data_IF_721058633896
#
_entry.id   IF_721058633896
#
_cell.length_a   1.000
_cell.length_b   1.000
_cell.length_c   1.000
_cell.angle_alpha   90.00
_cell.angle_beta   90.00
_cell.angle_gamma   90.00
#
_symmetry.space_group_name_H-M   'P 1'
#
loop_
_entity.id
_entity.type
_entity.pdbx_description
1 polymer ?
#
# COMPACT_ATOMS: atom_id res chain seq x y z
N UNK A 1 11.87 -13.14 -14.66
CA UNK A 1 11.89 -12.71 -16.36
C UNK A 1 11.39 -11.32 -16.13
N UNK A 2 13.29 -11.11 -17.19
CA UNK A 2 13.11 -9.62 -17.44
C UNK A 2 11.59 -9.08 -18.59
N UNK A 3 11.14 -7.71 -18.46
CA UNK A 3 9.80 -7.78 -19.63
C UNK A 3 10.80 -7.60 -21.07
N UNK A 4 10.90 -8.15 -21.82
CA UNK A 4 11.65 -8.09 -23.19
C UNK A 4 10.44 -7.29 -23.96
N UNK A 5 11.09 -5.91 -23.71
CA UNK A 5 10.23 -4.94 -24.51
C UNK A 5 10.94 -5.68 -25.74
N UNK A 6 9.28 -5.71 -26.94
CA UNK A 6 9.83 -6.56 -28.46
C UNK A 6 9.79 -4.81 -28.91
N UNK A 7 10.93 -4.48 -29.52
CA UNK A 7 11.05 -3.66 -30.40
C UNK A 7 10.48 -4.20 -31.65
N UNK A 8 9.74 -3.64 -32.64
CA UNK A 8 9.86 -3.55 -33.99
C UNK A 8 10.89 -4.15 -34.81
N UNK A 9 10.76 -5.44 -35.54
CA UNK A 9 11.58 -5.67 -36.43
C UNK A 9 12.55 -4.79 -37.41
N UNK A 10 11.95 -3.70 -37.59
CA UNK A 10 12.32 -2.63 -38.65
C UNK A 10 13.49 -1.84 -37.50
N UNK A 11 13.09 -1.79 -36.12
CA UNK A 11 14.03 -0.42 -35.11
C UNK A 11 14.90 -1.78 -34.67
N UNK A 12 14.57 -2.70 -34.43
CA UNK A 12 15.70 -3.74 -34.19
C UNK A 12 17.11 -3.99 -35.51
N UNK A 13 16.43 -4.34 -36.74
CA UNK A 13 17.20 -3.77 -37.57
C UNK A 13 18.01 -2.64 -37.74
N UNK A 14 17.22 -1.38 -37.53
CA UNK A 14 17.78 -0.28 -37.62
C UNK A 14 19.40 -0.26 -36.01
N UNK A 15 18.82 -0.16 -35.29
CA UNK A 15 19.85 -0.33 -34.09
C UNK A 15 20.92 -1.50 -33.85
N UNK A 16 20.44 -2.37 -35.02
CA UNK A 16 21.89 -3.68 -35.13
C UNK A 16 22.29 -3.13 -36.43
N UNK A 17 22.11 -2.00 -37.08
CA UNK A 17 23.38 -1.98 -38.42
C UNK A 17 24.01 -0.72 -37.80
N UNK A 18 23.45 0.18 -36.71
CA UNK A 18 23.73 1.91 -36.54
C UNK A 18 24.94 1.17 -34.80
N UNK A 19 24.27 0.92 -34.41
CA UNK A 19 24.47 0.49 -32.63
C UNK A 19 25.95 -0.41 -32.41
N UNK A 20 25.47 -1.37 -33.21
CA UNK A 20 26.28 -2.83 -33.14
C UNK A 20 27.13 -2.91 -33.94
N UNK A 21 27.69 -1.67 -34.77
CA UNK A 21 28.96 -1.54 -35.85
C UNK A 21 29.92 -0.74 -35.30
N UNK A 22 29.86 -0.06 -33.89
CA UNK A 22 30.65 1.11 -33.67
C UNK A 22 31.40 -0.41 -32.71
N UNK A 23 32.93 -0.61 -33.06
CA UNK A 23 32.93 -1.98 -31.44
C UNK A 23 33.79 -1.15 -30.36
N UNK A 24 33.22 0.17 -30.65
CA UNK A 24 33.67 1.34 -29.24
C UNK A 24 32.06 1.54 -28.26
N UNK A 25 31.44 1.24 -29.18
CA UNK A 25 29.87 1.69 -28.44
C UNK A 25 29.31 0.39 -27.62
N UNK A 26 29.42 -0.54 -28.46
CA UNK A 26 29.33 -2.05 -28.25
C UNK A 26 30.11 -2.60 -26.95
N UNK A 27 31.29 -2.06 -26.87
CA UNK A 27 32.20 -2.40 -25.32
C UNK A 27 31.77 -0.81 -24.29
N UNK A 28 31.61 0.07 -24.24
CA UNK A 28 30.94 1.04 -23.54
C UNK A 28 30.01 0.69 -23.20
N UNK A 29 28.76 -0.07 -24.12
CA UNK A 29 27.69 -0.53 -23.03
C UNK A 29 27.82 -1.72 -22.54
N UNK A 30 29.02 -2.37 -22.96
CA UNK A 30 28.91 -3.74 -21.89
C UNK A 30 29.75 -3.64 -20.52
N UNK A 31 30.80 -2.78 -20.78
CA UNK A 31 31.51 -1.84 -19.66
C UNK A 31 30.33 -0.82 -18.76
N UNK A 32 29.77 -0.80 -19.11
CA UNK A 32 27.91 0.15 -18.96
C UNK A 32 27.54 -0.89 -17.73
N UNK A 33 26.83 -1.95 -18.74
CA UNK A 33 26.37 -2.73 -17.85
C UNK A 33 27.01 -3.49 -16.81
N UNK A 34 28.46 -3.73 -16.85
CA UNK A 34 29.04 -4.45 -15.94
C UNK A 34 29.67 -3.03 -15.03
N UNK A 35 29.72 -1.71 -15.11
CA UNK A 35 29.50 -1.21 -13.77
C UNK A 35 27.73 -0.69 -12.98
N UNK A 36 27.25 -0.71 -13.80
CA UNK A 36 25.62 -0.91 -13.21
C UNK A 36 25.21 -2.13 -12.66
N UNK A 37 25.55 -3.58 -12.99
CA UNK A 37 25.63 -4.44 -12.25
C UNK A 37 26.61 -4.47 -10.86
N UNK A 38 27.83 -4.21 -11.10
CA UNK A 38 28.08 -3.91 -9.90
C UNK A 38 27.53 -2.76 -8.72
N UNK A 39 27.34 -1.77 -9.54
CA UNK A 39 26.55 -1.05 -8.29
C UNK A 39 25.19 -1.46 -8.00
N UNK A 40 24.53 -2.20 -8.89
CA UNK A 40 22.77 -2.63 -8.54
C UNK A 40 23.38 -3.83 -7.17
N UNK A 41 24.36 -4.64 -7.02
CA UNK A 41 24.39 -5.50 -6.44
C UNK A 41 24.85 -4.87 -5.44
N UNK A 42 25.88 -3.52 -4.80
CA UNK A 42 26.07 -2.55 -3.67
C UNK A 42 25.02 -1.98 -3.36
N UNK A 43 23.95 -1.89 -4.14
CA UNK A 43 22.94 -1.05 -3.34
C UNK A 43 21.93 -1.80 -3.21
N UNK A 44 21.84 -2.86 -3.63
CA UNK A 44 20.66 -3.69 -3.07
C UNK A 44 21.50 -4.57 -2.04
N UNK A 45 22.59 -4.69 -1.90
CA UNK A 45 23.23 -4.86 -0.19
C UNK A 45 22.78 -3.98 0.78
N UNK A 46 23.37 -2.70 0.25
CA UNK A 46 22.60 -1.66 1.59
C UNK A 46 21.52 -1.64 1.40
N UNK A 47 20.45 -1.55 0.49
CA UNK A 47 19.10 -1.76 0.71
C UNK A 47 18.71 -2.91 1.88
N UNK A 48 19.21 -3.95 1.96
CA UNK A 48 18.60 -4.84 2.38
C UNK A 48 18.95 -4.85 3.91
N UNK A 49 20.21 -4.73 3.87
CA UNK A 49 20.94 -4.48 5.35
C UNK A 49 19.92 -2.96 6.06
N UNK A 50 19.50 -2.13 5.48
CA UNK A 50 18.36 -0.89 5.48
C UNK A 50 17.50 -1.42 6.03
N UNK A 51 16.60 -2.56 5.30
CA UNK A 51 15.68 -2.77 5.66
C UNK A 51 15.17 -4.11 6.53
N UNK A 52 16.54 -4.56 6.88
CA UNK A 52 16.68 -5.50 7.98
C UNK A 52 16.84 -4.87 9.36
N UNK A 53 17.43 -3.54 9.53
CA UNK A 53 17.50 -2.53 10.54
C UNK A 53 16.26 -1.54 10.65
N UNK A 54 15.17 -1.53 9.78
CA UNK A 54 13.79 -1.06 9.51
C UNK A 54 12.89 -2.03 9.83
N UNK A 55 12.75 -2.97 9.78
CA UNK A 55 12.06 -4.01 10.26
C UNK A 55 13.30 -5.56 11.41
N UNK A 56 13.19 -5.22 12.24
CA UNK A 56 13.97 -5.92 13.23
C UNK A 56 12.86 -6.85 13.98
N UNK A 57 12.03 -6.34 13.98
CA UNK A 57 10.11 -7.23 14.72
C UNK A 57 9.25 -8.00 13.90
N UNK A 58 9.58 -7.99 12.75
CA UNK A 58 8.81 -8.50 11.56
C UNK A 58 7.80 -7.76 11.49
N UNK A 59 7.13 -6.26 11.89
CA UNK A 59 6.36 -5.40 12.04
C UNK A 59 5.65 -4.83 10.80
N UNK A 60 6.50 -4.95 9.52
CA UNK A 60 5.83 -4.65 8.57
C UNK A 60 4.71 -4.71 8.28
N UNK A 61 3.74 -4.01 8.22
CA UNK A 61 1.82 -4.22 8.13
C UNK A 61 2.24 -4.97 6.73
N UNK A 62 1.40 -6.11 6.12
CA UNK A 62 0.90 -6.83 5.58
C UNK A 62 -0.29 -6.33 4.20
N UNK A 63 -0.81 -5.55 4.91
CA UNK A 63 -2.13 -4.73 3.84
C UNK A 63 -2.53 -3.51 4.61
N UNK A 64 -2.47 -2.22 3.42
CA UNK A 64 -3.84 -0.93 3.78
C UNK A 64 -4.78 -1.43 3.08
N UNK A 65 -6.23 -0.80 3.73
CA UNK A 65 -7.60 -0.67 3.21
C UNK A 65 -7.92 0.62 3.39
N UNK A 66 -8.19 1.25 1.97
CA UNK A 66 -8.79 2.74 1.69
C UNK A 66 -10.54 2.69 1.97
N UNK A 67 -11.41 2.81 2.90
CA UNK A 67 -12.81 2.47 2.49
C UNK A 67 -13.43 3.83 2.50
N UNK A 68 -14.55 3.55 1.67
CA UNK A 68 -15.51 4.59 1.54
C UNK A 68 -16.81 4.52 1.69
N UNK A 69 -16.83 5.23 2.94
CA UNK A 69 -18.37 4.68 3.14
C UNK A 69 -19.42 4.87 2.25
N UNK A 70 -20.48 4.12 2.59
CA UNK A 70 -21.93 3.96 2.22
C UNK A 70 -22.77 3.95 2.94
N UNK A 71 -23.09 4.87 3.55
CA UNK A 71 -24.64 5.24 4.77
C UNK A 71 -25.63 4.13 4.47
N UNK A 72 -26.24 3.49 4.98
CA UNK A 72 -25.80 3.90 6.48
C UNK A 72 -24.93 2.37 7.11
N UNK A 73 -25.07 1.78 6.60
CA UNK A 73 -24.15 0.29 7.02
C UNK A 73 -23.12 -0.56 5.98
N UNK A 74 -22.51 0.43 4.89
CA UNK A 74 -21.84 -0.31 3.98
C UNK A 74 -20.63 0.70 3.56
N UNK A 75 -19.84 -0.07 3.38
CA UNK A 75 -18.38 0.68 2.68
C UNK A 75 -17.93 -0.21 1.42
N UNK A 76 -16.96 0.57 0.28
CA UNK A 76 -16.30 -0.03 -0.68
C UNK A 76 -14.72 0.33 -0.32
N UNK A 77 -14.35 -0.72 -0.20
CA UNK A 77 -13.15 -0.80 0.15
C UNK A 77 -11.97 -0.77 -1.01
N UNK A 78 -10.83 -0.14 -0.82
CA UNK A 78 -9.54 -0.53 -2.10
C UNK A 78 -8.37 -1.17 -1.08
N UNK A 79 -8.45 -2.23 -0.90
CA UNK A 79 -6.55 -3.24 -0.08
C UNK A 79 -5.86 -2.88 -1.28
N UNK A 80 -4.53 -2.62 -0.36
CA UNK A 80 -3.04 -2.61 -1.18
C UNK A 80 -2.38 -4.03 -0.14
N UNK A 81 -2.15 -5.00 -0.87
CA UNK A 81 -1.84 -6.09 0.22
C UNK A 81 -0.28 -6.74 -0.33
N UNK A 82 0.38 -6.20 -1.53
CA UNK A 82 1.75 -5.90 -1.95
C UNK A 82 1.60 -4.95 -3.12
N UNK A 83 2.92 -5.16 -3.21
CA UNK A 83 4.07 -4.33 -4.40
C UNK A 83 2.97 -4.02 -5.63
N UNK A 84 2.12 -5.52 -6.18
CA UNK A 84 0.96 -5.32 -7.44
C UNK A 84 0.25 -5.91 -7.23
N UNK A 85 -0.56 -6.42 -5.90
CA UNK A 85 -1.71 -6.82 -5.43
C UNK A 85 -2.37 -5.73 -4.78
N UNK A 86 -3.71 -5.52 -5.29
CA UNK A 86 -4.64 -4.35 -4.98
C UNK A 86 -6.18 -5.12 -5.27
N UNK A 87 -7.00 -5.13 -4.33
CA UNK A 87 -7.97 -5.77 -4.19
C UNK A 87 -9.28 -5.16 -3.95
N UNK A 88 -10.47 -4.88 -4.69
CA UNK A 88 -11.57 -4.40 -4.28
C UNK A 88 -12.44 -5.08 -3.32
N UNK A 89 -12.95 -4.32 -2.28
CA UNK A 89 -13.65 -5.56 -1.70
C UNK A 89 -15.38 -4.29 -1.27
N UNK A 90 -16.61 -5.15 -0.47
CA UNK A 90 -17.67 -4.90 -0.05
C UNK A 90 -17.25 -4.87 0.95
N UNK A 91 -17.70 -4.48 2.11
CA UNK A 91 -17.77 -4.26 3.89
C UNK A 91 -19.32 -3.72 4.01
N UNK A 92 -20.02 -4.96 4.71
CA UNK A 92 -21.34 -4.95 5.19
C UNK A 92 -21.71 -5.22 6.08
N UNK A 93 -22.54 -4.55 7.18
CA UNK A 93 -22.36 -5.06 8.86
C UNK A 93 -23.19 -5.84 9.16
N UNK A 94 -23.15 -6.72 9.99
CA UNK A 94 -23.71 -8.24 10.24
C UNK A 94 -25.01 -7.39 11.63
N UNK A 95 -26.23 -7.41 11.13
CA UNK A 95 -27.33 -7.23 11.95
C UNK A 95 -27.27 -8.24 13.37
N UNK A 96 -27.51 -8.14 14.74
CA UNK A 96 -28.22 -6.49 15.27
C UNK A 96 -26.61 -6.29 15.51
N UNK A 97 -25.36 -6.73 15.00
CA UNK A 97 -24.28 -6.69 15.89
C UNK A 97 -23.28 -5.03 15.30
N UNK A 98 -23.47 -4.05 15.97
CA UNK A 98 -22.85 -2.71 15.62
C UNK A 98 -21.32 -2.73 14.76
N UNK A 99 -20.55 -4.07 15.76
CA UNK A 99 -19.44 -4.11 15.56
C UNK A 99 -18.81 -5.25 14.82
N UNK A 100 -19.62 -6.07 14.16
CA UNK A 100 -18.93 -6.80 13.22
C UNK A 100 -19.56 -6.45 11.85
N UNK A 101 -18.27 -6.81 10.78
CA UNK A 101 -18.91 -6.43 9.78
C UNK A 101 -18.03 -7.90 8.79
N UNK A 102 -18.47 -7.64 7.59
CA UNK A 102 -18.25 -9.35 6.50
C UNK A 102 -17.67 -8.36 5.50
N UNK A 103 -16.40 -8.87 4.87
CA UNK A 103 -15.91 -8.74 4.04
C UNK A 103 -16.06 -9.43 2.81
N UNK A 104 -16.70 -8.96 1.70
CA UNK A 104 -16.62 -9.54 0.28
C UNK A 104 -15.79 -9.44 -0.88
N UNK A 105 -15.04 -10.30 -1.35
CA UNK A 105 -13.90 -10.21 -2.35
C UNK A 105 -15.02 -9.23 -3.77
N UNK A 106 -14.93 -8.06 -4.26
CA UNK A 106 -15.46 -7.70 -5.32
C UNK A 106 -14.61 -8.08 -6.71
N UNK A 107 -13.23 -7.96 -6.48
CA UNK A 107 -12.20 -7.63 -7.62
C UNK A 107 -11.06 -7.75 -7.50
N UNK A 108 -10.23 -8.54 -8.44
CA UNK A 108 -8.93 -8.36 -7.83
C UNK A 108 -7.72 -8.08 -9.46
N UNK A 109 -6.58 -7.26 -9.00
CA UNK A 109 -6.14 -6.61 -9.51
C UNK A 109 -4.87 -6.71 -9.26
N UNK A 110 -3.56 -7.16 -10.47
CA UNK A 110 -2.62 -7.02 -10.50
C UNK A 110 -1.98 -5.74 -11.30
N UNK A 111 -1.52 -4.58 -10.60
CA UNK A 111 -1.31 -3.44 -10.80
C UNK A 111 0.14 -3.10 -11.21
N UNK A 112 0.88 -2.15 -11.89
CA UNK A 112 2.16 -2.06 -11.45
C UNK A 112 2.87 -1.45 -10.56
N UNK A 113 3.74 -1.50 -9.84
CA UNK A 113 4.22 -1.18 -8.93
C UNK A 113 4.43 0.63 -8.60
N UNK A 114 4.39 1.21 -9.99
CA UNK A 114 4.23 2.83 -10.08
C UNK A 114 2.69 3.56 -9.33
N UNK A 115 1.38 2.46 -10.46
CA UNK A 115 0.38 2.87 -9.76
C UNK A 115 -0.57 2.22 -8.70
N UNK A 116 0.33 1.32 -7.81
CA UNK A 116 0.14 0.40 -6.33
C UNK A 116 0.11 2.00 -5.81
N UNK A 117 1.55 2.25 -6.12
CA UNK A 117 2.39 3.33 -5.02
C UNK A 117 1.12 4.68 -5.12
N UNK A 118 0.62 5.20 -6.42
CA UNK A 118 0.04 6.12 -6.51
C UNK A 118 -1.40 5.99 -6.11
N UNK A 119 -1.75 4.82 -5.28
CA UNK A 119 -3.16 4.49 -5.06
C UNK A 119 -2.55 4.75 -3.95
N UNK A 120 -1.90 4.29 -2.92
CA UNK A 120 -1.25 4.54 -1.57
C UNK A 120 -1.29 5.76 -1.33
N UNK A 121 -0.21 6.51 -2.18
CA UNK A 121 -0.10 8.04 -1.96
C UNK A 121 -1.84 8.70 -1.57
N UNK A 122 -2.28 8.63 -2.67
CA UNK A 122 -3.59 9.14 -3.36
C UNK A 122 -4.45 8.87 -1.91
N UNK A 123 -5.00 7.78 -1.48
CA UNK A 123 -5.53 7.14 -0.51
C UNK A 123 -5.18 7.75 0.69
N UNK A 124 -4.32 7.63 1.09
CA UNK A 124 -3.65 8.25 2.37
C UNK A 124 -3.46 9.72 2.29
N UNK A 125 -3.12 10.35 1.41
CA UNK A 125 -3.58 12.07 1.35
C UNK A 125 -4.95 11.97 1.42
N UNK A 126 -6.00 11.42 0.80
CA UNK A 126 -7.34 11.53 1.05
C UNK A 126 -7.90 11.79 2.05
N UNK A 127 -7.45 10.65 3.11
CA UNK A 127 -7.86 10.59 4.39
C UNK A 127 -6.79 11.87 5.34
N UNK A 128 -5.79 12.31 5.11
CA UNK A 128 -5.46 13.06 5.70
C UNK A 128 -5.69 14.57 5.48
N UNK A 129 -6.22 14.36 4.24
CA UNK A 129 -6.92 16.26 3.76
C UNK A 129 -8.47 15.76 4.54
N UNK A 130 -9.20 14.99 4.65
CA UNK A 130 -10.66 14.76 5.08
C UNK A 130 -10.14 15.30 6.73
N UNK A 131 -9.46 14.56 7.53
CA UNK A 131 -9.34 14.77 8.69
C UNK A 131 -8.86 15.77 9.25
N UNK A 132 -7.57 16.92 8.36
CA UNK A 132 -7.36 17.90 8.61
C UNK A 132 -9.36 19.30 8.67
N UNK A 133 -9.48 18.52 7.08
CA UNK A 133 -10.26 19.26 7.10
C UNK A 133 -11.65 19.35 8.64
N UNK A 134 -12.07 18.29 8.96
CA UNK A 134 -12.84 18.37 10.17
C UNK A 134 -12.15 18.93 11.32
N UNK A 135 -10.73 18.82 11.90
CA UNK A 135 -10.18 19.69 12.73
C UNK A 135 -10.19 20.87 12.31
N UNK A 136 -10.29 21.78 11.19
CA UNK A 136 -10.15 23.05 11.18
C UNK A 136 -12.01 23.57 11.17
N UNK A 137 -12.70 22.59 11.23
CA UNK A 137 -14.31 23.06 10.61
C UNK A 137 -14.55 22.69 12.68
N UNK A 138 -14.02 22.08 13.44
CA UNK A 138 -14.16 21.86 14.66
C UNK A 138 -13.54 22.85 15.53
N UNK A 139 -12.44 23.51 14.97
CA UNK A 139 -11.99 24.57 15.37
C UNK A 139 -12.98 26.00 14.86
N UNK A 140 -13.27 26.31 13.75
CA UNK A 140 -13.78 27.39 13.42
C UNK A 140 -14.96 27.66 13.85
N UNK A 141 -16.01 26.15 14.38
CA UNK A 141 -17.60 25.90 14.99
C UNK A 141 -17.00 26.72 16.16
N UNK A 142 -16.30 26.81 16.93
CA UNK A 142 -16.18 27.05 18.38
C UNK A 142 -15.57 28.73 18.41
N UNK A 143 -15.49 29.46 17.25
CA UNK A 143 -15.04 31.01 17.05
C UNK A 143 -16.40 31.33 16.10
N UNK A 144 -17.18 30.45 15.59
CA UNK A 144 -18.54 31.22 14.58
C UNK A 144 -19.40 31.49 15.34
N UNK A 145 -19.73 31.02 16.93
CA UNK A 145 -20.76 31.83 17.95
C UNK A 145 -20.89 33.05 18.29
N UNK A 146 -19.87 33.49 17.63
CA UNK A 146 -19.46 35.21 17.80
C UNK A 146 -20.01 36.01 16.64
N UNK A 147 -20.13 35.56 15.80
CA UNK A 147 -20.21 36.50 14.36
C UNK A 147 -21.17 36.47 13.35
N UNK A 148 -21.38 35.41 13.22
CA UNK A 148 -23.15 35.39 12.61
C UNK A 148 -22.97 35.11 10.68
N UNK A 149 -21.42 34.24 10.48
CA UNK A 149 -21.49 34.32 9.19
C UNK A 149 -21.03 32.45 9.26
N UNK A 150 -21.48 31.97 8.37
CA UNK A 150 -21.26 30.46 8.01
C UNK A 150 -20.79 30.53 6.74
N UNK A 151 -19.22 30.15 7.02
CA UNK A 151 -18.38 30.74 6.13
C UNK A 151 -17.28 29.50 5.34
N UNK A 152 -17.52 28.28 6.24
CA UNK A 152 -16.68 26.92 6.04
C UNK A 152 -17.24 26.29 5.71
N UNK A 153 -18.98 25.68 5.71
CA UNK A 153 -19.95 24.39 5.46
C UNK A 153 -19.87 24.47 3.81
N UNK A 154 -19.08 25.36 3.36
CA UNK A 154 -19.41 25.24 1.73
C UNK A 154 -18.10 24.50 0.97
N UNK A 155 -16.92 24.46 1.81
CA UNK A 155 -15.69 23.49 1.84
C UNK A 155 -15.16 21.93 2.34
N UNK A 156 -16.70 21.51 2.22
CA UNK A 156 -16.20 20.11 2.05
C UNK A 156 -16.06 19.22 0.89
N UNK A 157 -14.91 19.33 0.09
CA UNK A 157 -15.09 19.10 -1.03
C UNK A 157 -15.61 17.40 -1.12
N UNK A 158 -15.19 16.70 -0.30
CA UNK A 158 -15.37 15.58 -0.29
C UNK A 158 -16.45 15.05 0.33
N UNK A 159 -17.99 14.54 -0.07
CA UNK A 159 -18.79 13.63 0.62
C UNK A 159 -18.38 12.32 1.01
N UNK A 160 -17.20 11.78 0.29
CA UNK A 160 -16.40 10.57 1.02
C UNK A 160 -15.98 10.79 2.34
N UNK A 161 -16.23 9.76 3.11
CA UNK A 161 -15.92 9.77 4.01
C UNK A 161 -14.81 8.71 4.28
N UNK A 162 -13.18 9.38 3.69
CA UNK A 162 -12.43 8.30 3.81
C UNK A 162 -11.98 7.51 5.09
N UNK A 163 -11.80 6.67 5.35
CA UNK A 163 -11.14 5.67 5.94
C UNK A 163 -9.87 5.06 5.74
N UNK A 164 -8.96 5.14 7.01
CA UNK A 164 -7.76 3.94 6.70
C UNK A 164 -8.04 2.83 7.81
N UNK A 165 -7.36 1.59 7.25
CA UNK A 165 -7.12 0.53 7.91
C UNK A 165 -5.78 0.07 7.43
N UNK A 166 -5.04 0.06 8.45
CA UNK A 166 -4.04 -0.77 8.47
C UNK A 166 -3.60 -2.07 9.07
N UNK A 167 -3.53 -3.08 8.66
CA UNK A 167 -3.36 -4.53 9.02
C UNK A 167 -2.09 -5.06 9.23
N UNK A 168 -1.46 -5.72 11.19
CA UNK A 168 -0.41 -6.44 11.08
C UNK A 168 -0.52 -8.22 11.00
N UNK A 169 -0.07 -8.75 10.64
CA UNK A 169 0.34 -10.35 10.92
C UNK A 169 0.23 -10.82 12.12
N UNK A 170 -0.71 -11.12 12.70
CA UNK A 170 -0.41 -12.30 14.17
C UNK A 170 0.23 -13.59 13.59
N UNK A 171 0.90 -14.10 15.13
CA UNK A 171 1.39 -15.32 14.60
C UNK A 171 0.75 -16.54 13.58
N UNK A 172 -0.23 -16.44 13.56
CA UNK A 172 -0.69 -17.08 12.67
C UNK A 172 -1.89 -16.28 11.33
N UNK A 173 -1.05 -16.53 10.17
CA UNK A 173 -1.76 -15.34 8.78
C UNK A 173 -3.12 -15.38 8.64
N UNK A 174 -3.99 -16.38 9.54
CA UNK A 174 -5.76 -16.26 9.65
C UNK A 174 -6.14 -15.16 10.83
N UNK A 175 -5.50 -14.73 11.64
CA UNK A 175 -5.98 -13.44 12.08
C UNK A 175 -4.76 -12.43 11.85
N UNK A 176 -5.21 -11.19 11.63
CA UNK A 176 -4.74 -9.95 11.61
C UNK A 176 -5.13 -9.03 12.45
N UNK A 177 -4.44 -7.87 12.82
CA UNK A 177 -5.06 -6.98 14.34
C UNK A 177 -4.73 -5.55 13.66
N UNK A 178 -5.49 -4.33 12.86
CA UNK A 178 -5.75 -3.28 12.35
C UNK A 178 -5.60 -2.44 13.34
N UNK A 179 -5.51 -1.44 12.76
CA UNK A 179 -5.86 0.04 12.93
C UNK A 179 -6.95 0.57 12.16
N UNK A 180 -7.83 1.25 12.69
CA UNK A 180 -8.92 2.01 11.79
C UNK A 180 -8.42 3.31 12.44
N UNK A 181 -8.23 4.16 11.43
CA UNK A 181 -8.36 5.67 11.85
C UNK A 181 -9.86 6.61 11.33
N UNK A 182 -9.98 7.28 12.63
CA UNK A 182 -11.61 7.70 12.57
C UNK A 182 -11.62 9.22 12.64
N UNK A 183 -11.20 9.81 11.59
CA UNK A 183 -11.26 11.62 11.58
C UNK A 183 -10.49 11.97 13.11
N UNK A 184 -9.29 11.53 12.88
CA UNK A 184 -8.41 12.29 13.49
C UNK A 184 -8.48 12.10 14.85
N UNK A 185 -9.55 11.94 15.62
CA UNK A 185 -9.68 11.70 16.98
C UNK A 185 -9.95 10.22 17.81
N UNK A 186 -10.40 9.15 16.95
CA UNK A 186 -10.50 7.78 17.87
C UNK A 186 -9.71 7.36 16.87
N UNK A 187 -9.10 5.92 17.04
CA UNK A 187 -8.51 4.99 16.77
C UNK A 187 -9.33 3.60 17.04
N UNK A 188 -10.37 3.20 15.89
CA UNK A 188 -10.41 1.65 16.09
C UNK A 188 -9.17 0.52 15.71
N UNK A 189 -9.57 -0.17 16.89
CA UNK A 189 -8.26 -1.64 16.99
C UNK A 189 -9.25 -2.58 16.53
N UNK A 190 -9.04 -3.12 14.99
CA UNK A 190 -9.87 -4.24 14.85
C UNK A 190 -8.46 -5.31 14.70
N UNK A 191 -9.69 -6.40 14.81
CA UNK A 191 -9.04 -7.69 14.85
C UNK A 191 -10.33 -8.51 13.54
N UNK A 192 -9.65 -8.66 12.17
CA UNK A 192 -9.97 -9.11 10.94
C UNK A 192 -9.44 -10.46 11.25
N UNK A 193 -10.23 -11.93 11.12
CA UNK A 193 -9.98 -13.31 10.96
C UNK A 193 -10.51 -13.85 9.68
N UNK A 194 -9.71 -14.96 8.58
CA UNK A 194 -10.06 -14.63 7.85
C UNK A 194 -10.78 -16.05 8.28
N UNK A 195 -12.09 -16.30 7.32
CA UNK A 195 -12.78 -17.12 7.24
C UNK A 195 -12.60 -18.40 6.35
N UNK A 196 -12.81 -19.60 6.82
CA UNK A 196 -13.17 -20.67 5.65
C UNK A 196 -13.31 -20.25 4.13
N UNK A 197 -12.70 -20.71 3.15
CA UNK A 197 -13.45 -20.31 1.52
C UNK A 197 -14.68 -20.55 1.87
N UNK A 198 -15.53 -19.53 1.65
CA UNK A 198 -16.84 -19.53 1.10
C UNK A 198 -17.56 -18.81 0.18
N UNK A 199 -17.54 -19.17 -0.80
CA UNK A 199 -17.38 -18.42 -2.52
C UNK A 199 -17.19 -16.80 -2.79
N UNK A 200 -17.59 -16.25 -1.66
CA UNK A 200 -17.64 -14.55 -1.73
C UNK A 200 -17.53 -13.97 -0.22
N UNK A 201 -17.14 -14.74 0.47
CA UNK A 201 -17.24 -14.19 2.04
C UNK A 201 -15.52 -14.77 2.30
N UNK A 202 -14.72 -13.50 3.10
CA UNK A 202 -13.71 -13.90 2.89
C UNK A 202 -12.98 -13.51 4.39
N UNK A 203 -13.42 -12.46 5.24
CA UNK A 203 -12.96 -12.15 6.66
C UNK A 203 -14.21 -11.58 7.42
N UNK A 204 -14.34 -12.26 8.79
CA UNK A 204 -14.65 -11.29 9.44
C UNK A 204 -14.01 -9.48 10.57
N UNK A 205 -14.39 -8.72 10.27
CA UNK A 205 -13.77 -8.05 11.29
C UNK A 205 -14.89 -7.51 12.30
N UNK A 206 -13.98 -7.40 13.65
CA UNK A 206 -14.25 -6.87 15.01
C UNK A 206 -13.76 -5.63 15.44
N UNK A 207 -14.42 -4.45 15.67
CA UNK A 207 -13.43 -3.47 16.15
C UNK A 207 -13.61 -3.09 17.88
N UNK A 208 -12.75 -2.62 18.43
CA UNK A 208 -12.52 -1.81 19.89
C UNK A 208 -12.22 -0.75 19.89
N UNK A 209 -13.09 0.15 20.20
CA UNK A 209 -12.63 1.69 20.00
C UNK A 209 -11.73 1.99 21.44
N UNK A 210 -10.33 3.20 20.47
CA UNK A 210 -9.40 3.49 21.51
C UNK A 210 -9.72 5.13 21.60
N UNK A 211 -9.48 6.22 22.24
CA UNK A 211 -9.32 7.50 21.83
C UNK A 211 -7.52 7.58 22.01
N UNK A 212 -7.16 7.99 20.59
CA UNK A 212 -5.83 8.34 20.28
C UNK A 212 -5.60 9.48 20.23
N UNK A 213 -4.75 10.57 20.53
CA UNK A 213 -4.04 11.70 20.14
C UNK A 213 -4.10 12.23 18.48
N UNK A 214 -4.36 13.00 17.58
CA UNK A 214 -3.98 13.11 16.17
C UNK A 214 -2.82 12.90 15.91
N UNK A 215 -1.63 13.49 17.00
CA UNK A 215 -0.06 13.14 16.53
C UNK A 215 0.29 11.39 16.32
N UNK A 216 -0.35 10.94 17.71
CA UNK A 216 0.04 9.55 16.88
C UNK A 216 -0.76 8.95 16.34
N UNK A 217 -2.02 9.30 15.87
CA UNK A 217 -2.40 8.74 14.70
C UNK A 217 -1.97 8.94 13.50
N UNK A 218 -1.77 10.09 13.26
CA UNK A 218 -0.26 10.59 12.14
C UNK A 218 0.57 9.79 12.11
N UNK A 219 1.44 9.78 12.95
CA UNK A 219 2.84 8.84 13.41
C UNK A 219 2.70 7.49 12.84
N UNK A 220 1.72 6.87 13.07
CA UNK A 220 1.04 5.46 12.91
C UNK A 220 1.05 5.68 11.71
N UNK A 221 0.31 6.27 10.90
CA UNK A 221 0.05 5.84 9.49
C UNK A 221 1.36 6.20 8.60
N UNK A 222 2.39 7.33 9.27
CA UNK A 222 3.73 7.53 8.24
C UNK A 222 4.56 6.11 8.66
N UNK A 223 4.43 6.25 10.02
CA UNK A 223 5.64 4.79 9.86
C UNK A 223 5.09 3.55 9.78
N UNK A 224 3.90 3.24 9.48
CA UNK A 224 3.32 1.72 9.04
C UNK A 224 3.41 2.07 7.29
N UNK A 225 2.97 3.43 6.48
CA UNK A 225 3.25 3.48 5.11
C UNK A 225 5.09 3.01 4.77
N UNK A 226 5.90 4.03 5.32
CA UNK A 226 7.27 3.34 5.60
C UNK A 226 7.76 2.51 6.00
N UNK A 227 7.34 1.52 6.88
CA UNK A 227 7.17 0.18 7.04
C UNK A 227 6.83 -0.95 6.09
N UNK A 228 6.16 -0.69 5.56
CA UNK A 228 5.63 -1.35 4.49
C UNK A 228 6.31 -1.30 3.26
N UNK A 229 6.60 -0.22 2.59
CA UNK A 229 7.83 0.36 1.12
C UNK A 229 8.80 -0.34 1.59
N UNK A 230 9.43 -0.36 2.90
CA UNK A 230 10.61 -1.26 3.18
C UNK A 230 10.87 -2.29 3.17
N UNK A 231 9.53 -3.35 3.76
CA UNK A 231 9.20 -4.72 3.65
C UNK A 231 9.03 -5.01 2.27
N UNK A 232 8.20 -4.16 1.36
CA UNK A 232 8.08 -4.68 -0.02
C UNK A 232 9.61 -4.59 -0.86
N UNK A 233 10.70 -3.42 -0.77
CA UNK A 233 11.75 -3.46 -0.96
C UNK A 233 12.49 -4.55 -0.32
N UNK A 234 12.73 -5.02 0.54
CA UNK A 234 12.93 -6.38 0.75
C UNK A 234 12.39 -7.62 0.25
N UNK A 235 11.42 -7.75 -0.03
CA UNK A 235 10.66 -8.81 -0.41
C UNK A 235 11.12 -8.87 -2.25
N UNK A 236 11.04 -8.33 -2.74
CA UNK A 236 12.08 -7.83 -3.78
C UNK A 236 13.30 -7.88 -4.15
N UNK A 237 14.11 -7.35 -3.04
CA UNK A 237 15.13 -7.86 -2.94
C UNK A 237 15.95 -9.21 -3.06
N UNK A 238 14.70 -10.18 -1.98
CA UNK A 238 15.21 -11.43 -1.98
C UNK A 238 14.76 -12.50 -2.93
N UNK A 239 13.29 -11.88 -3.41
CA UNK A 239 13.08 -12.78 -4.82
C UNK A 239 14.04 -12.68 -6.23
N UNK A 240 14.26 -11.31 -6.12
CA UNK A 240 15.76 -10.80 -7.19
C UNK A 240 16.71 -11.69 -6.73
N UNK A 241 17.36 -12.27 -5.53
CA UNK A 241 18.36 -12.61 -5.08
C UNK A 241 17.95 -14.71 -5.34
N UNK A 242 17.05 -14.96 -5.15
CA UNK A 242 16.25 -15.78 -5.01
C UNK A 242 16.41 -16.82 -6.83
N UNK A 243 15.55 -15.89 -7.51
CA UNK A 243 15.84 -16.00 -8.68
C UNK A 243 16.76 -16.36 -9.38
N UNK A 244 18.32 -14.87 -9.09
CA UNK A 244 19.16 -15.27 -9.52
C UNK A 244 20.52 -16.48 -9.46
N UNK A 245 19.77 -16.94 -7.91
CA UNK A 245 20.42 -18.13 -7.33
C UNK A 245 20.23 -19.93 -8.21
N UNK A 246 18.33 -18.95 -8.25
CA UNK A 246 18.30 -20.69 -9.51
C UNK A 246 18.69 -20.62 -10.93
N UNK A 247 18.78 -19.29 -11.54
CA UNK A 247 19.22 -19.05 -12.90
C UNK A 247 21.05 -19.88 -13.02
N UNK A 248 21.64 -19.36 -11.88
CA UNK A 248 23.09 -19.93 -12.05
C UNK A 248 23.03 -22.25 -11.61
N UNK A 249 21.84 -22.49 -10.97
CA UNK A 249 21.97 -23.51 -10.84
C UNK A 249 21.30 -24.43 -11.90
N UNK A 250 20.48 -23.95 -12.70
CA UNK A 250 20.20 -24.03 -13.80
C UNK A 250 20.77 -23.87 -14.66
N UNK A 251 21.97 -22.90 -14.96
CA UNK A 251 23.49 -23.35 -16.23
C UNK A 251 24.39 -24.70 -16.14
N UNK A 252 24.23 -24.62 -14.36
CA UNK A 252 25.55 -25.78 -14.37
C UNK A 252 25.15 -27.08 -14.35
N UNK A 253 23.59 -27.46 -14.63
CA UNK A 253 23.27 -28.97 -15.16
C UNK A 253 22.94 -28.82 -16.69
#
# INVERSE_FOLDING_TARGET
MLAQIKFSSVFQQYLNKYLFSHPNLYNALILENRFFADYRCRMLQQMHTLAKRLDPFKLCPFSFYFWFLIEPYNAIGVSISSHKDVDVHWRQQMEPNETIYLIFDILKLQLPFPLTLLLLFSGSGLVIMDGVFRLLESAAGNYADNTGKPALRSLAPFKLLPKMSIYFPVIDSYTSIGFLTIDFRHLEISIKQVMEPNETIVSLIRFIDVYAPFPLQLSVMILSVGLFITGQINNLITKTGEDLLRELNYSTN
#
